data_IF_486426938256
#
_entry.id   IF_486426938256
#
_cell.length_a   1.000
_cell.length_b   1.000
_cell.length_c   1.000
_cell.angle_alpha   90.00
_cell.angle_beta   90.00
_cell.angle_gamma   90.00
#
_symmetry.space_group_name_H-M   'P 1'
#
loop_
_entity.id
_entity.type
_entity.pdbx_description
1 polymer ?
#
# COMPACT_ATOMS: atom_id res chain seq x y z
N UNK A 1 58.99 24.19 5.15
CA UNK A 1 57.98 24.30 6.34
C UNK A 1 56.64 23.09 5.92
N UNK A 2 56.87 22.08 6.29
CA UNK A 2 55.57 21.23 5.48
C UNK A 2 54.41 21.33 6.68
N UNK A 3 53.35 21.20 5.94
CA UNK A 3 52.09 21.45 6.94
C UNK A 3 51.62 20.48 7.14
N UNK A 4 51.41 20.12 8.73
CA UNK A 4 50.93 19.21 8.61
C UNK A 4 49.23 19.24 8.46
N UNK A 5 48.93 17.77 7.43
CA UNK A 5 47.57 17.63 7.10
C UNK A 5 46.80 17.23 8.26
N UNK A 6 45.64 17.57 8.81
CA UNK A 6 44.70 17.47 10.04
C UNK A 6 44.35 15.64 9.50
N UNK A 7 43.83 14.93 10.58
CA UNK A 7 43.21 13.37 10.37
C UNK A 7 42.78 13.42 9.15
N UNK A 8 43.30 12.22 8.45
CA UNK A 8 41.92 11.06 7.57
C UNK A 8 40.39 10.85 8.22
N UNK A 9 39.51 11.77 7.45
CA UNK A 9 38.27 11.10 7.67
C UNK A 9 38.06 10.04 8.14
N UNK A 10 37.81 9.37 8.86
CA UNK A 10 37.70 7.72 9.31
C UNK A 10 36.09 7.28 9.65
N UNK A 11 35.54 6.45 8.87
CA UNK A 11 34.31 5.50 9.02
C UNK A 11 33.30 5.62 7.52
N UNK A 12 32.16 4.95 7.44
CA UNK A 12 31.45 4.12 6.23
C UNK A 12 32.15 5.00 4.85
N UNK A 13 32.81 5.86 4.88
CA UNK A 13 32.66 6.25 2.99
C UNK A 13 33.94 6.67 3.08
N UNK A 14 35.05 5.90 3.49
CA UNK A 14 36.29 5.91 3.42
C UNK A 14 36.33 5.70 1.61
N UNK A 15 37.62 6.62 1.07
CA UNK A 15 38.51 6.41 -0.09
C UNK A 15 38.04 6.83 -1.30
N UNK A 16 36.76 7.44 -1.39
CA UNK A 16 36.30 7.91 -2.62
C UNK A 16 34.69 9.19 -2.41
N UNK A 17 35.55 10.92 -1.87
CA UNK A 17 34.45 11.35 -1.83
C UNK A 17 34.46 12.75 -2.85
N UNK A 18 34.06 13.16 -3.66
CA UNK A 18 33.86 14.02 -4.66
C UNK A 18 33.31 15.26 -4.33
N UNK A 19 33.74 16.50 -4.14
CA UNK A 19 33.68 17.86 -3.86
C UNK A 19 32.15 18.02 -4.32
N UNK A 20 31.18 18.03 -3.43
CA UNK A 20 29.87 18.31 -4.01
C UNK A 20 29.49 20.26 -3.30
N UNK A 21 29.36 20.76 -4.30
CA UNK A 21 29.06 22.59 -3.52
C UNK A 21 27.99 23.16 -4.63
N UNK A 22 26.71 23.36 -3.60
CA UNK A 22 25.48 24.04 -3.88
C UNK A 22 24.90 24.68 -2.73
N UNK A 23 24.09 26.38 -3.69
CA UNK A 23 24.06 27.07 -2.97
C UNK A 23 22.33 26.79 -2.39
N UNK A 24 22.23 26.90 -0.99
CA UNK A 24 20.90 26.48 -0.57
C UNK A 24 20.22 27.81 0.71
N UNK A 25 19.17 27.84 0.29
CA UNK A 25 18.84 29.14 1.45
C UNK A 25 19.09 28.87 2.83
N UNK A 26 19.09 29.89 3.58
CA UNK A 26 19.68 29.79 5.23
C UNK A 26 18.73 29.03 5.64
N UNK A 27 17.03 29.14 5.36
CA UNK A 27 16.18 28.23 6.23
C UNK A 27 16.67 26.66 6.19
N UNK A 28 16.50 26.30 4.97
CA UNK A 28 17.13 25.02 4.73
C UNK A 28 18.57 24.71 5.06
N UNK A 29 19.67 25.26 5.38
CA UNK A 29 20.74 25.59 5.97
C UNK A 29 20.23 25.13 7.66
N UNK A 30 20.08 25.65 8.29
CA UNK A 30 19.23 25.60 9.47
C UNK A 30 18.60 24.23 9.68
N UNK A 31 17.85 24.18 9.03
CA UNK A 31 17.15 22.55 9.06
C UNK A 31 18.15 21.28 9.04
N UNK A 32 19.41 21.30 7.75
CA UNK A 32 20.18 20.61 8.21
C UNK A 32 20.91 20.34 8.96
N UNK A 33 21.61 21.64 9.52
CA UNK A 33 22.07 21.34 10.83
C UNK A 33 21.81 20.92 12.25
N UNK A 34 20.06 21.26 12.11
CA UNK A 34 19.11 20.62 13.05
C UNK A 34 19.26 19.31 12.91
N UNK A 35 19.02 18.67 12.14
CA UNK A 35 19.10 17.33 11.43
C UNK A 35 20.51 16.34 12.07
N UNK A 36 21.98 17.20 11.19
CA UNK A 36 22.66 16.69 12.03
C UNK A 36 23.66 16.77 13.30
N UNK A 37 22.88 17.44 14.08
CA UNK A 37 23.55 17.44 15.22
C UNK A 37 22.48 16.63 15.93
N UNK A 38 20.53 16.53 15.55
CA UNK A 38 20.00 15.32 16.21
C UNK A 38 20.64 13.94 16.08
N UNK A 39 21.44 13.87 14.66
CA UNK A 39 21.58 12.26 13.79
C UNK A 39 23.09 11.74 14.49
N UNK A 40 23.86 12.79 15.30
CA UNK A 40 25.05 13.06 15.70
C UNK A 40 26.21 12.95 14.22
N UNK A 41 25.45 13.06 13.38
CA UNK A 41 26.50 13.26 11.81
C UNK A 41 26.84 14.93 11.63
N UNK A 42 28.05 14.47 10.67
CA UNK A 42 28.41 15.57 10.26
C UNK A 42 27.46 16.32 9.11
N UNK A 43 27.18 17.19 8.54
CA UNK A 43 26.37 17.92 7.72
C UNK A 43 26.27 17.37 6.35
N UNK A 44 27.68 16.98 6.34
CA UNK A 44 27.85 16.98 4.86
C UNK A 44 28.04 15.09 4.79
N UNK A 45 27.54 14.12 5.92
CA UNK A 45 26.95 12.77 6.13
C UNK A 45 25.66 13.04 6.11
N UNK A 46 24.96 13.79 6.79
CA UNK A 46 23.65 13.68 6.84
C UNK A 46 22.97 14.35 5.69
N UNK A 47 23.24 15.11 4.86
CA UNK A 47 23.38 15.70 3.26
C UNK A 47 23.90 14.50 2.68
N UNK A 48 24.67 13.72 2.37
CA UNK A 48 24.57 12.60 1.60
C UNK A 48 23.70 11.66 2.10
N UNK A 49 23.27 11.10 3.44
CA UNK A 49 22.36 10.19 3.75
C UNK A 49 21.18 10.69 3.53
N UNK A 50 20.56 11.71 3.47
CA UNK A 50 19.15 12.10 2.93
C UNK A 50 19.27 11.86 1.31
N UNK A 51 20.13 12.42 0.81
CA UNK A 51 20.46 11.89 -1.13
C UNK A 51 19.88 10.83 -1.43
N UNK A 52 21.25 9.70 -0.51
CA UNK A 52 20.94 8.67 -1.17
C UNK A 52 19.51 7.92 -0.26
N UNK A 53 19.10 8.35 0.80
CA UNK A 53 17.61 7.53 0.99
C UNK A 53 16.92 8.50 0.23
N UNK A 54 16.44 9.51 -0.67
CA UNK A 54 15.68 10.02 -1.46
C UNK A 54 15.65 9.06 -3.31
N UNK A 55 16.79 8.72 -3.36
CA UNK A 55 17.15 7.85 -4.40
C UNK A 55 16.21 5.97 -3.79
N UNK A 56 16.82 5.78 -2.87
CA UNK A 56 16.37 4.46 -2.71
C UNK A 56 14.92 4.55 -2.11
N UNK A 57 14.22 5.32 -2.05
CA UNK A 57 12.54 5.61 -1.28
C UNK A 57 12.06 5.88 -2.72
N UNK A 58 12.42 6.23 -4.02
CA UNK A 58 11.60 6.65 -4.49
C UNK A 58 11.46 5.02 -5.53
N UNK A 59 12.93 4.32 -5.70
CA UNK A 59 13.03 2.87 -6.14
C UNK A 59 11.97 2.00 -5.09
N UNK A 60 12.16 1.89 -3.82
CA UNK A 60 11.48 1.08 -3.17
C UNK A 60 9.91 1.63 -3.05
N UNK A 61 9.40 2.61 -3.37
CA UNK A 61 7.89 3.28 -3.52
C UNK A 61 7.76 2.19 -4.94
N UNK A 62 8.48 2.46 -6.12
CA UNK A 62 7.90 1.82 -7.39
C UNK A 62 8.50 0.62 -7.34
N UNK A 63 8.80 0.05 -6.64
CA UNK A 63 8.85 -1.73 -6.65
C UNK A 63 8.10 -2.25 -5.91
N UNK A 64 7.36 -1.35 -4.48
CA UNK A 64 5.98 -1.92 -4.08
C UNK A 64 4.49 -1.80 -4.93
N UNK A 65 4.38 -0.67 -5.74
CA UNK A 65 3.11 -0.35 -5.89
C UNK A 65 3.32 -0.76 -7.95
N UNK A 66 4.56 -1.14 -7.97
CA UNK A 66 4.61 -1.29 -9.60
C UNK A 66 5.06 -0.19 -10.42
N UNK A 67 5.22 1.15 -10.19
CA UNK A 67 5.02 2.38 -10.22
C UNK A 67 5.13 3.62 -9.38
N UNK A 68 5.94 4.70 -9.97
CA UNK A 68 6.27 5.95 -8.83
C UNK A 68 4.29 6.71 -9.28
N UNK A 69 3.74 6.52 -10.34
CA UNK A 69 3.00 7.01 -11.00
C UNK A 69 1.38 6.24 -9.74
N UNK A 70 1.31 4.98 -9.95
CA UNK A 70 0.85 4.09 -8.95
C UNK A 70 1.18 4.51 -7.48
N UNK A 71 2.03 4.92 -6.91
CA UNK A 71 2.41 5.05 -5.33
C UNK A 71 1.90 6.60 -5.12
N UNK A 72 2.21 7.36 -6.26
CA UNK A 72 1.14 8.90 -6.05
C UNK A 72 -0.22 9.04 -6.17
N UNK A 73 -1.00 8.21 -6.66
CA UNK A 73 -2.28 7.50 -7.01
C UNK A 73 -2.57 6.94 -5.32
N UNK A 74 -1.83 6.08 -4.85
CA UNK A 74 -2.39 5.45 -3.74
C UNK A 74 -1.85 6.67 -2.77
N UNK A 75 -1.04 7.51 -2.53
CA UNK A 75 -0.66 8.32 -1.79
C UNK A 75 -1.85 9.40 -1.70
N UNK A 76 -2.53 10.01 -2.67
CA UNK A 76 -3.68 10.69 -3.21
C UNK A 76 -4.91 10.11 -2.22
N UNK A 77 -5.17 8.88 -3.01
CA UNK A 77 -6.41 8.37 -2.24
C UNK A 77 -6.17 8.29 -0.50
N UNK A 78 -5.28 7.69 -0.09
CA UNK A 78 -4.60 7.51 1.59
C UNK A 78 -4.75 8.54 2.22
N UNK A 79 -4.69 10.49 1.42
CA UNK A 79 -4.33 11.53 1.58
C UNK A 79 -6.16 11.50 2.11
N UNK A 80 -6.90 11.47 0.94
CA UNK A 80 -8.23 12.01 0.93
C UNK A 80 -9.34 10.84 1.99
N UNK A 81 -8.34 9.46 2.22
CA UNK A 81 -9.08 8.63 3.21
C UNK A 81 -9.26 9.81 4.76
N UNK A 82 -8.08 10.33 4.88
CA UNK A 82 -8.49 10.76 6.10
C UNK A 82 -9.20 12.46 6.36
N UNK A 83 -10.38 12.47 5.31
CA UNK A 83 -11.27 13.13 5.50
C UNK A 83 -12.48 12.03 5.57
N UNK A 84 -12.40 11.22 5.53
CA UNK A 84 -13.42 9.93 5.72
C UNK A 84 -14.20 9.60 7.44
N UNK A 85 -14.93 9.99 8.13
CA UNK A 85 -14.89 9.98 9.31
C UNK A 85 -16.51 9.84 9.79
N UNK A 86 -16.88 9.69 10.63
CA UNK A 86 -18.28 9.74 11.07
C UNK A 86 -18.23 10.97 12.00
N UNK A 87 -18.94 11.88 12.23
CA UNK A 87 -19.23 13.21 13.03
C UNK A 87 -19.56 12.68 14.22
N UNK A 88 -20.44 11.79 14.05
CA UNK A 88 -21.24 11.31 15.55
C UNK A 88 -20.33 10.13 16.35
N UNK A 89 -19.52 10.02 15.88
CA UNK A 89 -17.81 8.91 16.33
C UNK A 89 -16.76 9.76 15.98
N UNK A 90 -16.07 10.39 16.39
CA UNK A 90 -14.88 11.06 15.59
C UNK A 90 -13.89 10.52 15.94
N UNK A 91 -13.30 9.41 16.66
CA UNK A 91 -12.67 8.89 17.18
C UNK A 91 -12.41 7.41 16.71
N UNK A 92 -13.57 7.09 16.27
CA UNK A 92 -13.21 5.60 15.65
C UNK A 92 -12.74 5.67 13.84
N UNK A 93 -12.00 4.50 14.07
CA UNK A 93 -11.44 4.62 12.92
C UNK A 93 -12.52 4.37 11.51
N UNK A 94 -12.67 4.20 10.47
CA UNK A 94 -13.37 4.37 9.44
C UNK A 94 -13.22 3.03 8.80
N UNK A 95 -12.22 2.16 9.34
CA UNK A 95 -12.68 0.63 8.80
C UNK A 95 -13.69 -0.10 10.09
N UNK A 96 -13.43 0.52 11.27
CA UNK A 96 -14.38 -0.11 12.49
C UNK A 96 -16.10 0.95 12.31
N UNK A 97 -16.27 1.70 11.39
CA UNK A 97 -17.85 2.38 11.30
C UNK A 97 -18.11 1.85 9.97
N UNK A 98 -19.57 1.53 10.02
CA UNK A 98 -19.67 1.01 8.73
C UNK A 98 -20.45 2.09 8.38
N UNK A 99 -20.59 3.89 8.59
CA UNK A 99 -21.05 4.80 8.22
C UNK A 99 -19.75 5.37 7.19
N UNK A 100 -18.64 5.47 8.42
CA UNK A 100 -17.41 6.10 7.51
C UNK A 100 -16.81 5.17 6.51
N UNK A 101 -16.86 4.07 6.37
CA UNK A 101 -16.31 2.87 5.35
C UNK A 101 -16.60 3.17 4.24
N UNK A 102 -18.53 3.51 4.03
CA UNK A 102 -18.88 3.83 2.61
C UNK A 102 -19.11 5.07 2.66
N UNK A 103 -18.92 6.04 3.08
CA UNK A 103 -17.70 7.33 2.87
C UNK A 103 -16.47 6.99 2.31
N UNK A 104 -15.99 6.60 3.03
CA UNK A 104 -14.11 6.18 1.96
C UNK A 104 -14.33 5.38 0.84
N UNK A 105 -15.11 4.39 0.42
CA UNK A 105 -15.59 4.09 -0.65
C UNK A 105 -15.63 4.84 -1.41
N UNK A 106 -16.49 5.50 -1.20
CA UNK A 106 -17.49 6.41 -2.36
C UNK A 106 -15.94 7.32 -2.48
N UNK A 107 -15.16 8.33 -1.79
CA UNK A 107 -14.18 9.11 -1.99
C UNK A 107 -13.50 8.72 -2.98
N UNK A 108 -13.08 7.05 -2.09
CA UNK A 108 -11.88 6.55 -3.74
C UNK A 108 -12.25 6.23 -4.79
N UNK A 109 -13.80 6.25 -4.68
CA UNK A 109 -14.37 5.86 -6.48
C UNK A 109 -14.20 7.35 -6.85
N UNK A 110 -15.07 8.50 -6.16
CA UNK A 110 -14.33 9.65 -6.69
C UNK A 110 -13.04 10.24 -7.03
N UNK A 111 -11.96 9.65 -6.82
CA UNK A 111 -10.95 10.18 -6.77
C UNK A 111 -10.61 9.06 -8.14
N UNK A 112 -10.48 8.03 -8.26
CA UNK A 112 -10.17 7.41 -9.33
C UNK A 112 -10.94 8.09 -10.60
N UNK A 113 -12.54 8.39 -10.39
CA UNK A 113 -12.95 8.82 -11.44
C UNK A 113 -12.62 9.92 -12.06
N UNK A 114 -11.98 10.65 -11.09
CA UNK A 114 -11.27 11.93 -11.23
C UNK A 114 -10.34 11.97 -12.38
N UNK A 115 -9.62 11.16 -12.15
CA UNK A 115 -8.21 10.66 -13.12
C UNK A 115 -8.08 9.34 -14.10
N UNK A 116 -9.98 9.23 -14.28
CA UNK A 116 -10.23 8.15 -15.57
C UNK A 116 -9.59 9.02 -16.72
N UNK A 117 -9.03 8.51 -17.57
CA UNK A 117 -8.28 8.97 -18.71
C UNK A 117 -9.88 9.38 -19.99
N UNK A 118 -9.92 10.49 -20.70
CA UNK A 118 -11.02 10.47 -21.72
C UNK A 118 -10.97 9.47 -22.81
N UNK A 119 -12.57 9.20 -22.72
CA UNK A 119 -12.49 7.94 -23.44
C UNK A 119 -12.34 6.65 -23.55
N UNK A 120 -12.08 6.34 -22.31
CA UNK A 120 -12.32 5.10 -21.36
C UNK A 120 -13.43 4.12 -21.87
N UNK A 121 -13.67 2.99 -22.02
CA UNK A 121 -14.74 2.63 -22.20
C UNK A 121 -15.62 2.26 -21.19
N UNK A 122 -16.86 2.63 -21.19
CA UNK A 122 -17.90 1.83 -20.13
C UNK A 122 -18.12 0.67 -19.91
N UNK A 123 -18.07 0.19 -18.11
CA UNK A 123 -18.24 -1.00 -17.84
C UNK A 123 -18.95 -1.64 -18.64
N UNK A 124 -20.05 -1.32 -19.34
CA UNK A 124 -21.49 -1.85 -19.79
C UNK A 124 -20.89 -2.00 -21.11
N UNK A 125 -19.53 -1.69 -22.06
CA UNK A 125 -19.32 -1.96 -23.17
C UNK A 125 -19.19 -3.99 -23.31
N UNK A 126 -20.08 -4.66 -24.32
CA UNK A 126 -20.16 -6.12 -23.98
C UNK A 126 -18.58 -6.73 -24.09
N UNK A 127 -17.91 -5.85 -24.86
CA UNK A 127 -16.25 -6.04 -25.72
C UNK A 127 -15.44 -6.68 -24.16
N UNK A 128 -15.91 -6.30 -22.96
CA UNK A 128 -15.04 -6.18 -22.28
C UNK A 128 -15.82 -7.65 -21.03
N UNK A 129 -16.84 -8.30 -21.72
CA UNK A 129 -17.71 -9.31 -20.82
C UNK A 129 -16.46 -10.70 -21.43
N UNK A 130 -14.72 -10.62 -22.02
CA UNK A 130 -14.38 -12.22 -22.32
C UNK A 130 -13.98 -12.29 -21.44
N UNK A 131 -12.66 -13.17 -21.34
CA UNK A 131 -11.82 -13.98 -20.17
C UNK A 131 -11.00 -13.11 -19.32
N UNK A 132 -10.77 -11.89 -20.03
CA UNK A 132 -10.08 -10.81 -19.46
C UNK A 132 -9.92 -10.12 -18.46
N UNK A 133 -11.74 -9.80 -17.78
CA UNK A 133 -12.63 -8.97 -17.46
C UNK A 133 -12.71 -9.84 -16.06
N UNK A 134 -12.55 -11.23 -16.49
CA UNK A 134 -12.69 -11.74 -14.87
C UNK A 134 -11.24 -11.99 -14.16
N UNK A 135 -9.97 -11.54 -14.34
CA UNK A 135 -8.81 -11.54 -14.13
C UNK A 135 -9.04 -10.80 -12.82
N UNK A 136 -8.98 -9.75 -12.84
CA UNK A 136 -8.75 -8.73 -11.82
C UNK A 136 -9.67 -8.98 -10.41
N UNK A 137 -10.82 -9.70 -10.56
CA UNK A 137 -12.00 -10.03 -9.33
C UNK A 137 -11.39 -11.50 -8.92
N UNK A 138 -10.66 -12.04 -9.90
CA UNK A 138 -10.18 -13.57 -9.24
C UNK A 138 -9.02 -13.40 -8.50
N UNK A 139 -8.14 -12.55 -9.15
CA UNK A 139 -6.51 -12.17 -8.80
C UNK A 139 -6.93 -11.51 -6.94
N UNK A 140 -8.09 -10.46 -6.48
CA UNK A 140 -8.13 -10.09 -5.76
C UNK A 140 -8.87 -10.76 -4.61
N UNK A 141 -9.68 -11.96 -5.28
CA UNK A 141 -10.19 -12.86 -4.54
C UNK A 141 -9.25 -14.01 -4.11
N UNK A 142 -8.21 -14.42 -4.85
CA UNK A 142 -6.99 -15.25 -4.97
C UNK A 142 -5.99 -14.41 -3.88
N UNK A 143 -6.09 -13.29 -3.80
CA UNK A 143 -5.02 -12.60 -2.46
C UNK A 143 -5.55 -12.44 -1.07
N UNK A 144 -7.05 -12.42 -0.67
CA UNK A 144 -7.40 -12.66 0.19
C UNK A 144 -7.66 -13.93 0.60
N UNK A 145 -7.84 -14.73 -0.19
CA UNK A 145 -7.92 -16.18 -0.07
C UNK A 145 -5.68 -16.04 0.69
N UNK A 146 -5.43 -15.96 -0.25
CA UNK A 146 -3.74 -15.85 0.36
C UNK A 146 -3.68 -15.44 1.86
N UNK A 147 -4.36 -14.18 2.01
CA UNK A 147 -3.81 -13.59 3.32
C UNK A 147 -4.44 -14.65 4.81
N UNK A 148 -6.25 -14.87 4.23
CA UNK A 148 -6.06 -15.96 5.01
C UNK A 148 -5.76 -17.37 5.58
N UNK A 149 -4.90 -17.65 4.30
CA UNK A 149 -4.10 -19.06 4.74
C UNK A 149 -3.03 -18.87 4.63
N UNK A 150 -2.46 -17.75 5.28
CA UNK A 150 -0.77 -17.19 5.15
C UNK A 150 -0.29 -17.37 6.59
N UNK A 151 0.81 -18.56 7.19
CA UNK A 151 1.08 -19.05 8.44
C UNK A 151 2.30 -17.80 8.94
N UNK A 152 1.55 -17.21 9.98
CA UNK A 152 2.91 -16.56 10.69
C UNK A 152 3.99 -16.77 10.99
N UNK A 153 4.27 -18.25 11.21
CA UNK A 153 5.80 -18.60 11.18
C UNK A 153 6.93 -19.05 9.98
N UNK A 154 5.95 -17.77 8.80
CA UNK A 154 6.74 -17.38 7.93
C UNK A 154 8.44 -18.08 7.39
N UNK A 155 8.47 -18.75 6.17
CA UNK A 155 9.53 -19.45 6.04
C UNK A 155 10.65 -18.03 5.70
N UNK A 156 11.63 -18.19 5.68
CA UNK A 156 12.48 -17.07 4.87
C UNK A 156 12.43 -17.33 3.64
N UNK A 157 12.23 -18.12 2.87
CA UNK A 157 12.42 -18.00 1.27
C UNK A 157 10.77 -18.07 0.69
N UNK A 158 10.00 -17.23 1.27
CA UNK A 158 8.50 -17.08 0.80
C UNK A 158 8.40 -16.00 -0.22
N UNK A 159 7.51 -16.43 -1.36
CA UNK A 159 7.43 -15.49 -2.42
C UNK A 159 7.10 -14.27 -1.89
N UNK A 160 7.06 -12.86 -2.89
CA UNK A 160 6.87 -11.93 -2.54
C UNK A 160 5.26 -11.63 -2.36
N UNK A 161 4.79 -12.28 -2.70
CA UNK A 161 2.60 -12.18 -2.34
C UNK A 161 2.71 -13.02 -1.28
N UNK A 162 3.14 -13.85 -0.78
CA UNK A 162 3.19 -14.50 0.67
C UNK A 162 3.93 -13.68 1.63
N UNK A 163 5.12 -12.97 1.52
CA UNK A 163 5.34 -11.94 2.59
C UNK A 163 4.13 -10.49 2.37
N UNK A 164 3.43 -10.51 1.37
CA UNK A 164 2.56 -9.60 1.38
C UNK A 164 1.62 -9.92 2.04
N UNK A 165 1.06 -10.96 1.88
CA UNK A 165 -0.44 -11.37 2.91
C UNK A 165 0.03 -12.09 4.18
N UNK A 166 1.71 -12.31 4.65
CA UNK A 166 1.69 -12.32 5.96
C UNK A 166 1.47 -10.98 6.27
N UNK A 167 2.26 -9.91 6.13
CA UNK A 167 2.29 -8.75 6.83
C UNK A 167 0.91 -8.46 6.87
N UNK A 168 -0.07 -8.60 5.82
CA UNK A 168 -1.19 -8.19 6.23
C UNK A 168 -1.99 -8.72 7.17
N UNK A 169 -1.77 -10.23 7.47
CA UNK A 169 -2.46 -11.03 8.36
C UNK A 169 -1.90 -10.53 9.47
N UNK A 170 -0.75 -10.54 9.77
CA UNK A 170 0.31 -9.92 11.20
C UNK A 170 -0.62 -8.14 11.69
N UNK A 171 -0.72 -7.66 10.66
CA UNK A 171 -1.08 -6.17 11.24
C UNK A 171 -2.30 -5.68 11.13
N UNK A 172 -2.78 -6.66 10.31
CA UNK A 172 -4.24 -6.42 10.44
C UNK A 172 -5.22 -7.38 10.90
N UNK A 173 -5.24 -8.64 11.44
CA UNK A 173 -5.57 -9.47 12.04
C UNK A 173 -7.08 -9.70 11.91
N UNK A 174 -7.72 -8.36 12.36
CA UNK A 174 -9.21 -8.14 12.54
C UNK A 174 -9.98 -8.13 11.00
N UNK A 175 -9.12 -7.58 10.08
CA UNK A 175 -9.84 -7.22 8.94
C UNK A 175 -9.73 -8.28 8.09
N UNK A 176 -8.97 -9.25 8.28
CA UNK A 176 -8.58 -10.58 7.67
C UNK A 176 -9.57 -11.41 8.43
N UNK A 177 -10.01 -11.85 9.69
CA UNK A 177 -10.81 -12.51 10.06
C UNK A 177 -12.36 -12.51 10.03
N UNK A 178 -12.76 -10.49 9.55
CA UNK A 178 -13.84 -10.26 9.16
C UNK A 178 -14.27 -10.41 7.65
N UNK A 179 -13.10 -10.62 7.04
CA UNK A 179 -13.16 -10.89 5.20
C UNK A 179 -13.35 -12.92 5.36
N UNK A 180 -12.73 -13.22 5.92
CA UNK A 180 -13.13 -14.58 6.28
C UNK A 180 -14.51 -15.02 6.58
N UNK A 181 -14.64 -14.68 7.72
CA UNK A 181 -15.89 -14.65 8.29
C UNK A 181 -17.32 -14.38 7.53
N UNK A 182 -17.56 -13.24 6.43
CA UNK A 182 -18.17 -12.85 5.46
C UNK A 182 -18.20 -13.86 4.23
N UNK A 183 -17.11 -14.46 4.00
CA UNK A 183 -16.95 -15.27 3.13
C UNK A 183 -17.37 -16.81 3.30
N UNK A 184 -17.17 -17.15 4.79
CA UNK A 184 -17.99 -18.34 4.60
C UNK A 184 -19.48 -18.32 5.14
N UNK A 185 -19.80 -17.13 5.33
CA UNK A 185 -21.41 -16.73 5.25
C UNK A 185 -21.96 -16.72 4.09
N UNK A 186 -20.97 -16.13 3.05
CA UNK A 186 -21.63 -16.01 1.87
C UNK A 186 -22.08 -17.58 1.17
N UNK A 187 -21.26 -18.59 1.20
CA UNK A 187 -21.21 -19.69 0.85
C UNK A 187 -22.11 -20.56 1.45
N UNK A 188 -22.30 -19.84 2.87
CA UNK A 188 -23.63 -20.86 3.37
C UNK A 188 -25.03 -20.56 2.15
N UNK A 189 -24.98 -19.32 2.11
CA UNK A 189 -25.98 -18.82 2.03
C UNK A 189 -26.24 -19.02 0.37
N UNK A 190 -25.15 -19.51 -0.37
CA UNK A 190 -25.42 -20.14 -2.10
C UNK A 190 -25.43 -21.77 -1.50
N UNK A 191 -25.03 -22.60 -0.63
CA UNK A 191 -25.20 -23.89 -0.06
C UNK A 191 -27.00 -24.16 -0.04
N UNK A 192 -27.20 -23.37 0.92
CA UNK A 192 -28.84 -23.32 0.90
C UNK A 192 -29.24 -22.30 -0.04
N UNK A 193 -29.39 -21.71 -1.12
CA UNK A 193 -29.86 -21.83 -2.52
C UNK A 193 -29.73 -22.48 -3.31
N UNK A 194 -28.69 -24.02 -3.50
CA UNK A 194 -28.29 -24.56 -4.12
C UNK A 194 -29.23 -25.98 -3.99
N UNK A 195 -29.03 -25.99 -2.66
CA UNK A 195 -30.42 -27.01 -1.88
C UNK A 195 -31.40 -26.59 -2.07
N UNK A 196 -32.21 -25.53 -1.94
CA UNK A 196 -33.56 -25.40 -2.53
C UNK A 196 -34.13 -25.52 -3.57
N UNK A 197 -33.26 -25.40 -4.86
CA UNK A 197 -32.99 -25.22 -5.98
C UNK A 197 -32.76 -26.81 -6.19
N UNK A 198 -32.18 -27.64 -5.82
CA UNK A 198 -32.16 -29.46 -5.92
C UNK A 198 -33.45 -29.83 -5.70
N UNK A 199 -33.77 -29.28 -4.18
CA UNK A 199 -35.14 -29.89 -3.27
C UNK A 199 -36.65 -29.63 -4.44
N UNK A 200 -36.41 -28.33 -5.23
CA UNK A 200 -37.74 -28.14 -5.98
C UNK A 200 -37.92 -28.48 -7.33
N UNK A 201 -36.30 -29.15 -7.88
CA UNK A 201 -36.46 -29.77 -9.06
C UNK A 201 -36.83 -31.40 -8.55
N UNK A 202 -36.87 -31.99 -7.35
CA UNK A 202 -36.90 -33.46 -7.14
C UNK A 202 -38.09 -33.56 -7.00
N UNK A 203 -39.22 -32.40 -7.12
CA UNK A 203 -40.70 -32.24 -6.74
C UNK A 203 -41.75 -32.38 -7.96
N UNK A 204 -41.20 -31.84 -9.34
CA UNK A 204 -41.39 -31.87 -10.13
C UNK A 204 -41.33 -33.02 -11.61
N UNK A 205 -40.71 -33.89 -11.15
CA UNK A 205 -40.53 -35.15 -11.72
C UNK A 205 -41.84 -36.01 -11.85
N UNK A 206 -42.61 -36.00 -12.62
CA UNK A 206 -44.03 -37.12 -12.52
C UNK A 206 -43.77 -38.52 -12.76
#
# INVERSE_FOLDING_TARGET
>A
MSKRRGPAPKGEHYGKSAVFSTRIRADLRAKLDAAAKASGRSLSQEVENRLRLSFVQDEKIADQFGSVRNALVMKLIGTVLQLAHNPERPNVSWLDDAYAFRQAMRTVGAVLEAIRPDGAPSLSDKSLQGRDAWSPYVSAANLWAGMTQADASLPLKATPEQHFANTIRNRMPDIVERVAARREAGMSDLERRTSALKSKSRRTKP
#
